data_IF_487321271559
#
_entry.id   IF_487321271559
#
_cell.length_a   1.000
_cell.length_b   1.000
_cell.length_c   1.000
_cell.angle_alpha   90.00
_cell.angle_beta   90.00
_cell.angle_gamma   90.00
#
_symmetry.space_group_name_H-M   'P 1'
#
loop_
_entity.id
_entity.type
_entity.pdbx_description
1 polymer ?
#
# COMPACT_ATOMS: atom_id res chain seq x y z
N UNK A 1 -5.64 -66.70 102.71
CA UNK A 1 -6.22 -65.50 102.07
C UNK A 1 -5.52 -64.76 100.66
N UNK A 2 -5.23 -65.32 99.93
CA UNK A 2 -4.84 -65.02 98.93
C UNK A 2 -5.39 -65.27 97.54
N UNK A 3 -6.47 -65.93 97.42
CA UNK A 3 -7.18 -65.91 95.96
C UNK A 3 -8.41 -64.81 95.62
N UNK A 4 -8.99 -63.97 96.74
CA UNK A 4 -10.33 -62.99 96.07
C UNK A 4 -8.89 -61.78 95.55
N UNK A 5 -7.89 -61.22 96.07
CA UNK A 5 -6.74 -59.90 95.60
C UNK A 5 -6.29 -59.97 94.11
N UNK A 6 -6.40 -61.58 93.47
CA UNK A 6 -5.78 -61.70 92.06
C UNK A 6 -6.99 -60.81 91.14
N UNK A 7 -8.43 -61.75 90.91
CA UNK A 7 -9.17 -61.53 90.62
C UNK A 7 -9.59 -60.03 90.62
N UNK A 8 -9.22 -59.21 91.75
CA UNK A 8 -9.87 -57.74 91.69
C UNK A 8 -8.73 -56.79 90.84
N UNK A 9 -7.55 -57.75 91.13
CA UNK A 9 -6.13 -56.78 90.21
C UNK A 9 -6.52 -57.07 89.07
N UNK A 10 -6.31 -58.21 88.21
CA UNK A 10 -7.20 -58.62 86.97
C UNK A 10 -8.27 -57.77 86.19
N UNK A 11 -9.70 -57.65 87.03
CA UNK A 11 -10.73 -56.63 86.87
C UNK A 11 -10.21 -55.64 86.65
N UNK A 12 -9.29 -54.54 87.54
CA UNK A 12 -9.06 -53.76 87.30
C UNK A 12 -7.98 -53.04 86.45
N UNK A 13 -7.06 -54.02 85.96
CA UNK A 13 -6.16 -54.05 84.83
C UNK A 13 -7.45 -53.86 83.55
N UNK A 14 -7.74 -54.68 83.24
CA UNK A 14 -8.71 -54.71 82.16
C UNK A 14 -9.63 -53.63 82.10
N UNK A 15 -9.92 -52.98 83.11
CA UNK A 15 -10.71 -51.57 83.54
C UNK A 15 -10.29 -50.44 82.43
N UNK A 16 -8.93 -50.30 82.95
CA UNK A 16 -8.10 -49.37 83.24
C UNK A 16 -7.24 -49.26 81.45
N UNK A 17 -6.94 -50.62 81.05
CA UNK A 17 -6.86 -50.84 79.37
C UNK A 17 -7.79 -50.48 78.99
N UNK A 18 -9.19 -50.89 78.96
CA UNK A 18 -10.60 -50.33 78.04
C UNK A 18 -10.64 -48.82 78.31
N UNK A 19 -10.43 -47.91 79.43
CA UNK A 19 -10.26 -46.35 79.57
C UNK A 19 -9.28 -45.77 78.56
N UNK A 20 -8.39 -46.75 78.59
CA UNK A 20 -7.14 -46.59 77.67
C UNK A 20 -7.46 -46.63 76.25
N UNK A 21 -7.56 -47.39 75.75
CA UNK A 21 -8.63 -47.96 74.62
C UNK A 21 -9.33 -46.76 74.45
N UNK A 22 -10.69 -46.75 75.27
CA UNK A 22 -11.79 -45.94 74.71
C UNK A 22 -11.21 -43.79 74.75
N UNK A 23 -10.21 -43.91 75.12
CA UNK A 23 -9.80 -42.24 75.20
C UNK A 23 -8.81 -41.70 74.29
N UNK A 24 -8.13 -42.95 73.69
CA UNK A 24 -7.39 -43.22 72.01
C UNK A 24 -8.38 -43.49 71.53
N UNK A 25 -9.40 -43.93 71.21
CA UNK A 25 -11.01 -44.29 70.38
C UNK A 25 -11.16 -42.79 69.81
N UNK A 26 -11.30 -42.36 70.86
CA UNK A 26 -12.37 -40.86 71.46
C UNK A 26 -11.38 -39.17 70.55
N UNK A 27 -9.84 -39.66 71.05
CA UNK A 27 -8.90 -38.99 70.48
C UNK A 27 -8.63 -39.02 68.68
N UNK A 28 -8.72 -40.23 68.22
CA UNK A 28 -8.94 -40.66 66.34
C UNK A 28 -9.88 -40.35 66.27
N UNK A 29 -11.50 -40.34 66.74
CA UNK A 29 -12.48 -39.84 66.28
C UNK A 29 -12.23 -38.10 66.18
N UNK A 30 -11.76 -37.66 67.22
CA UNK A 30 -11.90 -36.30 67.18
C UNK A 30 -10.84 -35.41 66.42
N UNK A 31 -9.76 -36.20 66.06
CA UNK A 31 -8.90 -35.63 64.86
C UNK A 31 -9.52 -36.25 63.49
N UNK A 32 -9.83 -37.23 63.18
CA UNK A 32 -10.73 -38.00 61.72
C UNK A 32 -11.90 -36.82 61.51
N UNK A 33 -12.65 -36.43 62.26
CA UNK A 33 -13.82 -35.25 62.26
C UNK A 33 -13.19 -33.99 61.58
N UNK A 34 -11.82 -33.39 62.42
CA UNK A 34 -11.59 -32.71 62.21
C UNK A 34 -10.87 -32.38 60.57
N UNK A 35 -10.29 -33.45 60.34
CA UNK A 35 -9.85 -33.64 59.12
C UNK A 35 -10.56 -33.74 58.00
N UNK A 36 -12.09 -34.38 57.84
CA UNK A 36 -13.12 -34.50 57.15
C UNK A 36 -13.56 -32.67 57.52
N UNK A 37 -13.80 -31.81 58.17
CA UNK A 37 -13.97 -30.75 58.05
C UNK A 37 -13.04 -29.89 57.30
N UNK A 38 -12.15 -29.73 57.26
CA UNK A 38 -10.88 -29.13 56.87
C UNK A 38 -10.75 -29.57 55.23
N UNK A 39 -11.03 -30.82 54.62
CA UNK A 39 -11.63 -31.50 53.67
C UNK A 39 -12.69 -30.50 52.66
N UNK A 40 -13.70 -30.59 53.69
CA UNK A 40 -14.84 -30.38 52.92
C UNK A 40 -15.14 -29.30 53.39
N UNK A 41 -13.90 -27.99 53.74
CA UNK A 41 -13.95 -26.50 53.54
C UNK A 41 -12.89 -26.37 52.71
N UNK A 42 -11.94 -27.47 52.01
CA UNK A 42 -11.09 -27.46 50.89
C UNK A 42 -11.90 -27.76 49.72
N UNK A 43 -12.60 -28.11 49.66
CA UNK A 43 -13.48 -28.91 48.42
C UNK A 43 -14.27 -27.71 48.25
N UNK A 44 -15.42 -27.12 48.97
CA UNK A 44 -15.79 -26.20 49.30
C UNK A 44 -15.82 -24.76 48.21
N UNK A 45 -13.95 -24.30 48.59
CA UNK A 45 -13.38 -23.26 48.25
C UNK A 45 -12.91 -23.38 46.97
N UNK A 46 -12.91 -24.73 46.70
CA UNK A 46 -12.19 -24.91 45.22
C UNK A 46 -13.31 -25.10 43.86
N UNK A 47 -15.11 -25.78 44.77
CA UNK A 47 -15.91 -25.45 43.98
C UNK A 47 -16.30 -23.73 43.65
N UNK A 48 -16.14 -22.70 44.32
CA UNK A 48 -16.23 -21.94 44.15
C UNK A 48 -14.95 -21.14 43.29
N UNK A 49 -14.08 -21.38 43.20
CA UNK A 49 -13.19 -21.07 42.24
C UNK A 49 -13.33 -21.56 41.12
N UNK A 50 -13.84 -22.68 40.95
CA UNK A 50 -14.37 -23.27 39.33
C UNK A 50 -15.70 -22.68 38.71
N UNK A 51 -16.37 -22.42 39.75
CA UNK A 51 -17.59 -21.65 39.50
C UNK A 51 -17.28 -20.19 38.90
N UNK A 52 -16.36 -18.93 39.37
CA UNK A 52 -15.73 -18.50 39.09
C UNK A 52 -15.06 -18.04 37.84
N UNK A 53 -14.14 -19.17 37.84
CA UNK A 53 -13.23 -19.16 36.45
C UNK A 53 -14.42 -19.24 35.22
N UNK A 54 -15.47 -20.33 35.64
CA UNK A 54 -16.15 -20.66 34.25
C UNK A 54 -17.41 -19.65 33.83
N UNK A 55 -18.05 -18.52 35.06
CA UNK A 55 -18.36 -17.23 34.44
C UNK A 55 -17.31 -16.02 33.91
N UNK A 56 -16.22 -16.16 34.07
CA UNK A 56 -15.13 -15.03 33.38
C UNK A 56 -15.10 -15.81 32.31
N UNK A 57 -14.99 -17.36 32.04
CA UNK A 57 -14.76 -17.71 30.64
C UNK A 57 -15.81 -17.26 29.71
N UNK A 58 -16.97 -17.50 30.28
CA UNK A 58 -18.17 -16.96 29.81
C UNK A 58 -18.33 -15.48 29.27
N UNK A 59 -18.23 -14.61 30.33
CA UNK A 59 -17.86 -13.19 29.53
C UNK A 59 -16.98 -12.75 29.08
N UNK A 60 -15.92 -13.66 29.28
CA UNK A 60 -14.56 -13.62 28.19
C UNK A 60 -15.01 -13.35 26.39
N UNK A 61 -16.13 -14.83 26.43
CA UNK A 61 -16.85 -15.20 25.13
C UNK A 61 -17.70 -14.74 24.11
N UNK A 62 -18.36 -13.79 25.12
CA UNK A 62 -19.61 -12.85 25.20
C UNK A 62 -18.79 -11.60 24.37
N UNK A 63 -17.52 -11.25 25.43
CA UNK A 63 -17.15 -9.39 25.15
C UNK A 63 -16.29 -9.77 23.88
N UNK A 64 -15.51 -11.08 23.79
CA UNK A 64 -14.94 -11.54 22.09
C UNK A 64 -16.15 -11.44 20.72
N UNK A 65 -16.92 -11.89 21.23
CA UNK A 65 -18.19 -12.38 20.13
C UNK A 65 -18.79 -10.84 19.66
N UNK A 66 -19.33 -9.97 20.64
CA UNK A 66 -19.66 -8.77 20.72
C UNK A 66 -18.64 -7.76 19.80
N UNK A 67 -17.23 -7.86 19.94
CA UNK A 67 -16.25 -7.14 19.29
C UNK A 67 -15.90 -7.20 17.97
N UNK A 68 -16.12 -9.01 17.72
CA UNK A 68 -16.20 -9.38 16.25
C UNK A 68 -17.31 -9.04 15.58
N UNK A 69 -18.20 -8.84 16.14
CA UNK A 69 -19.78 -8.54 15.71
C UNK A 69 -19.83 -7.36 14.90
N UNK A 70 -19.01 -6.09 15.98
CA UNK A 70 -18.94 -4.66 16.00
C UNK A 70 -17.89 -4.61 15.02
N UNK A 71 -17.05 -4.99 15.07
CA UNK A 71 -15.85 -4.83 13.95
C UNK A 71 -16.69 -5.48 12.34
N UNK A 72 -17.00 -6.48 12.37
CA UNK A 72 -17.72 -6.69 11.30
C UNK A 72 -18.67 -5.97 10.35
N UNK A 73 -19.48 -5.71 11.58
CA UNK A 73 -20.72 -4.08 10.89
C UNK A 73 -20.34 -3.01 10.67
N UNK A 74 -19.57 -2.65 11.88
CA UNK A 74 -18.81 -0.77 11.38
C UNK A 74 -18.14 -0.92 10.34
N UNK A 75 -16.89 -1.88 10.83
CA UNK A 75 -15.91 -1.45 10.15
C UNK A 75 -15.63 -1.29 8.45
N UNK A 76 -16.45 -2.08 7.62
CA UNK A 76 -16.80 -1.71 6.31
C UNK A 76 -17.53 -0.63 6.34
N UNK A 77 -18.24 -0.05 7.06
CA UNK A 77 -19.11 1.23 6.68
C UNK A 77 -17.99 2.32 6.88
N UNK A 78 -17.20 2.46 7.97
CA UNK A 78 -16.37 3.23 8.68
C UNK A 78 -15.54 3.66 7.49
N UNK A 79 -14.92 2.63 6.70
CA UNK A 79 -13.83 2.37 5.85
C UNK A 79 -14.55 3.13 4.20
N UNK A 80 -16.14 2.38 3.96
CA UNK A 80 -16.18 2.95 2.95
C UNK A 80 -16.85 4.41 3.18
N UNK A 81 -17.17 5.10 4.33
CA UNK A 81 -17.21 6.45 4.83
C UNK A 81 -15.89 6.98 4.62
N UNK A 82 -14.97 6.84 5.06
CA UNK A 82 -13.24 7.61 5.34
C UNK A 82 -13.25 7.29 3.19
N UNK A 83 -13.65 6.05 2.49
CA UNK A 83 -13.00 6.61 0.95
C UNK A 83 -13.99 7.49 0.31
N UNK A 84 -15.26 7.68 0.56
CA UNK A 84 -16.00 8.94 0.27
C UNK A 84 -15.91 10.17 0.80
N UNK A 85 -15.56 10.29 2.14
CA UNK A 85 -14.98 11.23 2.49
C UNK A 85 -13.81 11.92 1.82
N UNK A 86 -12.70 11.30 1.52
CA UNK A 86 -11.23 11.43 0.76
C UNK A 86 -11.39 11.37 -0.50
N UNK A 87 -11.93 10.89 -1.39
CA UNK A 87 -12.38 11.22 -2.76
C UNK A 87 -12.94 12.59 -3.03
N UNK A 88 -14.23 12.96 -1.85
CA UNK A 88 -14.63 14.19 -2.21
C UNK A 88 -14.01 15.36 -1.73
N UNK A 89 -12.59 15.38 -0.78
CA UNK A 89 -11.81 16.19 -0.87
C UNK A 89 -10.87 16.71 -2.00
N UNK A 90 -10.51 15.55 -2.37
CA UNK A 90 -9.74 15.51 -3.70
C UNK A 90 -10.49 16.07 -4.84
N UNK A 91 -11.90 15.57 -4.95
CA UNK A 91 -12.53 16.58 -6.10
C UNK A 91 -12.75 18.08 -5.36
N UNK A 92 -12.97 18.41 -4.52
CA UNK A 92 -13.25 19.94 -4.11
C UNK A 92 -11.70 20.63 -4.29
N UNK A 93 -10.73 19.96 -4.02
CA UNK A 93 -9.38 20.38 -4.54
C UNK A 93 -9.21 20.44 -6.26
N UNK A 94 -10.05 19.60 -6.85
CA UNK A 94 -9.81 19.64 -8.46
C UNK A 94 -9.16 18.36 -8.59
N UNK A 95 -9.90 17.71 -9.99
CA UNK A 95 -9.46 16.80 -10.40
C UNK A 95 -8.07 16.59 -11.20
N UNK A 96 -7.69 17.44 -11.65
CA UNK A 96 -7.06 17.94 -12.64
C UNK A 96 -5.95 18.72 -11.61
N UNK A 97 -4.57 18.62 -11.44
CA UNK A 97 -3.59 18.97 -10.82
C UNK A 97 -2.17 19.20 -11.64
N UNK A 98 -2.02 20.58 -11.85
CA UNK A 98 -0.92 20.57 -12.60
C UNK A 98 0.94 21.49 -11.58
N UNK A 99 1.87 20.50 -11.27
CA UNK A 99 2.68 20.51 -10.46
C UNK A 99 3.44 21.28 -11.37
N UNK A 100 4.49 22.15 -11.27
CA UNK A 100 5.47 22.69 -11.96
C UNK A 100 6.86 22.61 -10.91
N UNK A 101 7.79 21.62 -11.96
CA UNK A 101 9.08 21.20 -11.52
C UNK A 101 10.43 21.97 -11.82
N UNK A 102 11.08 22.45 -11.65
CA UNK A 102 12.08 23.12 -11.65
C UNK A 102 13.58 22.55 -11.96
N UNK A 103 14.24 21.64 -12.87
CA UNK A 103 15.41 21.64 -12.37
C UNK A 103 16.36 22.40 -11.72
N UNK A 104 17.32 21.96 -10.78
CA UNK A 104 18.22 23.10 -10.05
C UNK A 104 19.79 23.41 -10.60
N UNK A 105 19.28 24.95 -10.10
CA UNK A 105 20.93 25.76 -10.87
C UNK A 105 22.30 25.17 -11.28
N UNK A 106 22.53 23.76 -10.66
CA UNK A 106 23.58 23.19 -11.11
C UNK A 106 24.20 23.08 -12.48
N UNK A 107 22.81 22.92 -13.32
CA UNK A 107 22.91 22.87 -14.76
C UNK A 107 23.15 24.24 -15.56
N UNK A 108 23.30 25.35 -14.82
CA UNK A 108 22.54 26.65 -15.44
C UNK A 108 23.86 27.59 -15.70
N UNK A 109 24.88 27.22 -15.66
CA UNK A 109 26.40 27.44 -15.95
C UNK A 109 26.46 28.74 -17.22
N UNK A 110 26.00 29.78 -17.25
CA UNK A 110 26.59 31.01 -17.91
C UNK A 110 25.13 31.88 -19.05
N UNK A 111 24.22 30.88 -18.26
CA UNK A 111 22.61 31.95 -18.88
C UNK A 111 22.61 32.95 -18.11
N UNK A 112 22.05 33.92 -19.10
CA UNK A 112 20.75 34.80 -18.63
C UNK A 112 19.78 34.34 -17.78
N UNK A 113 19.66 33.94 -16.65
CA UNK A 113 18.01 33.43 -15.68
C UNK A 113 17.23 34.47 -15.98
N UNK A 114 16.03 33.74 -16.73
CA UNK A 114 15.11 34.51 -17.03
C UNK A 114 13.50 34.29 -15.89
N UNK A 115 14.78 33.22 -14.60
CA UNK A 115 14.36 32.79 -13.39
C UNK A 115 14.42 33.56 -12.16
N UNK A 116 14.00 34.17 -11.02
CA UNK A 116 14.00 34.52 -9.63
C UNK A 116 14.26 33.86 -8.65
N UNK A 117 14.76 32.98 -8.03
CA UNK A 117 14.45 32.13 -6.89
C UNK A 117 14.31 32.62 -5.67
N UNK A 118 13.13 33.27 -5.01
CA UNK A 118 13.22 34.08 -3.71
C UNK A 118 13.80 33.29 -2.58
N UNK A 119 13.06 31.79 -2.35
CA UNK A 119 13.31 30.92 -1.55
C UNK A 119 12.95 29.43 -2.02
N UNK A 120 13.79 28.38 -1.17
CA UNK A 120 13.97 26.65 -1.86
C UNK A 120 12.49 26.48 -2.17
N UNK A 121 11.78 27.18 -2.61
CA UNK A 121 9.81 26.52 -2.82
C UNK A 121 9.30 27.22 -3.80
N UNK A 122 9.74 28.89 -3.67
CA UNK A 122 9.06 29.48 -4.99
C UNK A 122 10.39 29.90 -6.28
N UNK A 123 9.75 30.40 -7.08
CA UNK A 123 10.49 30.55 -8.29
C UNK A 123 9.56 31.81 -8.82
N UNK A 124 10.12 32.97 -9.41
CA UNK A 124 9.51 34.27 -10.00
C UNK A 124 10.13 34.44 -11.33
N UNK A 125 9.09 33.98 -12.42
CA UNK A 125 9.32 34.02 -13.91
C UNK A 125 9.69 35.37 -14.43
N UNK A 126 10.54 36.05 -14.32
CA UNK A 126 11.19 37.61 -14.88
C UNK A 126 10.50 38.30 -15.85
N UNK A 127 9.97 37.58 -16.89
CA UNK A 127 9.20 37.85 -17.91
C UNK A 127 7.89 37.57 -17.96
N UNK A 128 6.97 38.73 -17.47
CA UNK A 128 5.52 38.98 -17.04
C UNK A 128 4.88 37.56 -16.98
N UNK A 129 4.49 37.59 -15.54
CA UNK A 129 3.28 37.32 -15.79
C UNK A 129 3.05 36.32 -14.01
N UNK A 130 3.10 36.59 -13.16
CA UNK A 130 2.21 35.67 -11.74
C UNK A 130 3.42 35.41 -10.74
N UNK A 131 3.11 34.96 -9.55
CA UNK A 131 3.99 34.42 -8.47
C UNK A 131 3.54 33.13 -8.97
N UNK A 132 4.56 32.10 -9.14
CA UNK A 132 4.24 30.65 -8.64
C UNK A 132 5.06 29.37 -7.72
N UNK A 133 4.43 28.77 -7.09
CA UNK A 133 5.26 28.04 -6.48
C UNK A 133 5.87 26.84 -7.34
N UNK A 134 6.61 26.02 -6.84
CA UNK A 134 7.54 25.45 -8.06
C UNK A 134 8.23 24.50 -6.92
N UNK A 135 8.19 22.49 -7.55
CA UNK A 135 9.01 22.02 -6.65
C UNK A 135 10.29 21.74 -7.01
N UNK A 136 11.35 21.66 -5.86
CA UNK A 136 12.76 21.51 -7.15
C UNK A 136 13.18 19.97 -6.89
N UNK A 137 12.87 19.14 -5.39
CA UNK A 137 13.20 18.44 -5.09
C UNK A 137 12.40 16.84 -5.41
N UNK A 138 12.87 15.78 -5.94
CA UNK A 138 12.00 14.06 -6.38
C UNK A 138 10.91 14.29 -5.28
N UNK A 139 11.14 14.20 -3.78
CA UNK A 139 10.28 13.90 -2.82
C UNK A 139 9.27 15.00 -2.57
N UNK A 140 9.31 16.35 -2.80
CA UNK A 140 8.10 16.91 -2.64
C UNK A 140 7.16 16.80 -3.60
N UNK A 141 7.76 16.38 -4.98
CA UNK A 141 6.84 15.95 -6.37
C UNK A 141 5.78 14.91 -5.86
N UNK A 142 6.81 13.51 -5.35
CA UNK A 142 5.94 12.23 -4.48
C UNK A 142 4.87 12.53 -3.67
N UNK A 143 5.48 13.50 -2.69
CA UNK A 143 4.31 14.20 -1.70
C UNK A 143 3.20 14.97 -1.97
N UNK A 144 3.34 15.45 -3.24
CA UNK A 144 2.29 16.25 -3.84
C UNK A 144 1.22 15.38 -4.62
N UNK A 145 2.08 13.77 -4.72
CA UNK A 145 1.58 12.82 -5.94
C UNK A 145 0.81 11.88 -4.52
N UNK A 146 1.29 11.66 -3.55
CA UNK A 146 0.70 10.61 -2.57
C UNK A 146 -0.88 10.40 -2.46
N UNK A 147 -1.70 11.18 -2.35
CA UNK A 147 -2.93 10.92 -2.29
C UNK A 147 -3.77 10.87 -3.42
N UNK A 148 -3.36 11.09 -4.89
CA UNK A 148 -3.57 10.20 -5.84
C UNK A 148 -3.52 8.75 -5.99
N UNK A 149 -2.13 8.49 -5.42
CA UNK A 149 -1.40 6.86 -5.49
C UNK A 149 -2.46 6.21 -4.46
N UNK A 150 -2.70 6.80 -3.25
CA UNK A 150 -3.55 6.61 -2.38
C UNK A 150 -4.79 6.43 -2.56
N UNK A 151 -5.42 7.11 -3.68
CA UNK A 151 -6.99 6.96 -4.36
C UNK A 151 -7.01 5.81 -5.11
N UNK A 152 -6.04 5.39 -6.40
CA UNK A 152 -6.11 4.18 -6.67
C UNK A 152 -6.00 2.87 -6.11
N UNK A 153 -5.84 2.67 -4.80
CA UNK A 153 -6.52 1.56 -3.45
C UNK A 153 -7.99 1.57 -3.76
N UNK A 154 -8.74 2.56 -3.67
CA UNK A 154 -9.78 2.81 -3.42
C UNK A 154 -10.42 2.37 -4.93
N UNK A 155 -10.36 2.28 -5.74
CA UNK A 155 -10.61 1.88 -7.41
C UNK A 155 -10.41 2.94 -8.59
N UNK A 156 -9.97 4.07 -7.82
CA UNK A 156 -9.67 5.26 -9.19
C UNK A 156 -8.69 5.39 -10.34
N UNK A 157 -9.19 5.34 -11.31
CA UNK A 157 -7.68 5.64 -12.00
C UNK A 157 -7.42 6.91 -12.45
N UNK A 158 -6.33 6.73 -11.78
CA UNK A 158 -5.41 8.20 -11.97
C UNK A 158 -4.18 8.39 -13.05
N UNK A 159 -4.12 9.29 -13.81
CA UNK A 159 -3.37 9.47 -14.25
C UNK A 159 -1.96 11.07 -14.21
N UNK A 160 -0.85 10.66 -14.18
CA UNK A 160 0.68 11.60 -13.81
C UNK A 160 0.99 11.41 -15.26
N UNK A 161 1.62 12.91 -15.35
CA UNK A 161 1.95 13.08 -16.63
C UNK A 161 2.73 13.25 -16.44
N UNK A 162 4.44 13.64 -16.99
CA UNK A 162 5.72 14.45 -16.91
C UNK A 162 5.13 15.36 -18.31
N UNK A 163 5.54 16.33 -18.41
CA UNK A 163 5.52 17.23 -19.64
C UNK A 163 6.68 18.68 -19.67
N UNK A 164 7.58 18.49 -21.16
CA UNK A 164 8.24 19.67 -20.53
C UNK A 164 9.28 19.11 -22.13
N UNK A 165 10.16 20.47 -22.63
CA UNK A 165 11.39 20.01 -23.87
C UNK A 165 12.16 18.90 -23.30
N UNK A 166 13.03 18.41 -24.24
CA UNK A 166 14.16 17.88 -23.80
C UNK A 166 15.50 18.14 -23.14
N UNK A 167 15.90 17.75 -22.45
CA UNK A 167 16.35 17.91 -21.30
C UNK A 167 16.27 18.59 -19.90
N UNK A 168 14.65 19.08 -19.97
CA UNK A 168 13.99 19.62 -18.80
C UNK A 168 14.18 18.68 -17.42
N UNK A 169 14.56 17.27 -17.32
CA UNK A 169 14.12 16.18 -16.13
C UNK A 169 12.89 15.31 -16.27
N UNK A 170 12.25 15.34 -17.35
CA UNK A 170 11.08 14.54 -17.33
C UNK A 170 11.34 13.34 -16.74
N UNK A 171 12.21 12.50 -17.35
CA UNK A 171 12.82 11.31 -17.12
C UNK A 171 13.43 11.08 -15.86
N UNK A 172 13.95 12.19 -14.99
CA UNK A 172 14.75 11.99 -14.15
C UNK A 172 13.45 12.23 -12.83
N UNK A 173 12.49 13.03 -13.35
CA UNK A 173 11.22 13.21 -12.27
C UNK A 173 10.63 11.41 -12.05
N UNK A 174 10.76 10.74 -13.30
CA UNK A 174 9.67 9.69 -13.27
C UNK A 174 10.34 8.56 -13.18
N UNK A 175 11.94 7.89 -14.08
CA UNK A 175 12.58 7.38 -13.75
C UNK A 175 13.67 7.21 -12.69
N UNK A 176 14.00 8.15 -12.64
CA UNK A 176 15.07 8.72 -11.31
C UNK A 176 16.30 7.81 -11.68
N UNK A 177 17.55 8.11 -10.81
CA UNK A 177 18.66 7.10 -11.00
C UNK A 177 18.82 6.30 -10.09
N UNK A 178 19.44 5.35 -10.11
CA UNK A 178 19.01 3.89 -9.46
C UNK A 178 19.04 4.24 -7.65
N UNK A 179 19.93 5.28 -7.13
CA UNK A 179 20.00 5.53 -6.05
C UNK A 179 19.08 6.71 -5.26
N UNK A 180 18.39 7.21 -6.48
CA UNK A 180 17.33 8.60 -6.02
C UNK A 180 16.33 7.91 -7.14
N UNK A 181 15.36 6.95 -6.98
CA UNK A 181 14.27 6.74 -8.02
C UNK A 181 13.57 7.78 -7.85
N UNK A 182 12.84 7.71 -9.09
CA UNK A 182 11.55 8.74 -9.11
C UNK A 182 10.37 8.01 -9.02
N UNK A 183 9.23 9.06 -9.54
CA UNK A 183 7.78 8.53 -9.40
C UNK A 183 7.53 7.02 -9.68
N UNK A 184 7.88 6.62 -10.57
CA UNK A 184 7.86 5.22 -10.94
C UNK A 184 7.43 3.85 -9.90
N UNK A 185 9.32 4.07 -9.52
CA UNK A 185 9.21 3.08 -8.47
C UNK A 185 8.94 3.58 -7.27
N UNK A 186 8.77 4.69 -6.31
CA UNK A 186 8.02 5.25 -5.37
C UNK A 186 6.81 5.06 -5.57
N UNK A 187 6.28 5.24 -6.74
CA UNK A 187 4.59 4.86 -6.91
C UNK A 187 4.06 3.55 -6.19
N UNK A 188 4.97 2.44 -7.12
CA UNK A 188 4.48 1.07 -7.24
C UNK A 188 4.66 0.55 -5.40
N UNK A 189 6.12 1.33 -4.96
CA UNK A 189 6.43 1.04 -3.24
C UNK A 189 5.23 1.26 -2.59
N UNK A 190 4.98 2.42 -2.65
CA UNK A 190 4.01 3.01 -1.64
C UNK A 190 2.86 2.02 -2.03
N UNK A 191 2.37 2.04 -3.43
CA UNK A 191 1.13 1.59 -3.64
C UNK A 191 1.32 0.09 -2.51
N UNK A 192 2.45 -0.86 -2.62
CA UNK A 192 2.47 -2.10 -1.70
C UNK A 192 2.59 -2.05 -0.53
N UNK A 193 3.19 -0.39 0.04
CA UNK A 193 3.02 -0.35 1.54
C UNK A 193 1.74 -0.39 1.90
N UNK A 194 1.02 0.51 1.29
CA UNK A 194 -0.17 0.39 1.64
C UNK A 194 -1.26 -0.48 1.53
N UNK A 195 -1.10 -1.71 0.77
CA UNK A 195 -1.68 -2.69 0.39
C UNK A 195 -1.78 -3.62 1.18
N UNK A 196 -0.05 -3.66 2.16
CA UNK A 196 0.11 -4.28 3.39
C UNK A 196 -0.13 -3.52 4.89
N UNK A 197 -0.84 -2.55 4.67
CA UNK A 197 -1.36 -1.72 5.88
C UNK A 197 -3.02 -2.33 6.11
N UNK A 198 -3.80 -2.24 5.13
CA UNK A 198 -5.24 -2.59 5.04
C UNK A 198 -5.32 -4.10 5.31
N UNK A 199 -5.86 -4.12 6.60
CA UNK A 199 -6.30 -5.56 6.85
C UNK A 199 -7.61 -6.13 5.69
N UNK A 200 -7.78 -7.04 5.83
CA UNK A 200 -9.41 -8.32 5.78
C UNK A 200 -9.20 -7.39 3.80
N UNK A 201 -8.75 -7.15 3.08
CA UNK A 201 -8.60 -6.76 1.74
C UNK A 201 -7.25 -7.81 1.30
N UNK A 202 -7.43 -8.62 0.43
CA UNK A 202 -6.12 -9.29 -0.65
C UNK A 202 -6.11 -8.51 -1.77
N UNK A 203 -5.30 -7.78 -1.88
CA UNK A 203 -4.36 -7.29 -3.26
C UNK A 203 -3.45 -7.96 -4.02
N UNK A 204 -3.66 -7.56 -5.62
CA UNK A 204 -2.78 -8.04 -6.34
C UNK A 204 -2.62 -7.01 -7.14
N UNK A 205 -0.87 -6.59 -7.14
CA UNK A 205 -0.72 -5.47 -7.50
C UNK A 205 0.38 -5.62 -9.45
N UNK A 206 -0.21 -5.19 -10.53
CA UNK A 206 0.20 -5.74 -11.68
C UNK A 206 1.31 -4.75 -12.48
N UNK A 207 2.27 -4.56 -12.86
CA UNK A 207 3.12 -3.75 -13.83
C UNK A 207 3.04 -4.11 -14.76
N UNK A 208 2.87 -2.77 -15.57
CA UNK A 208 3.06 -2.99 -17.03
C UNK A 208 3.64 -1.92 -17.92
N UNK A 209 4.71 -1.79 -18.64
CA UNK A 209 5.38 -0.90 -19.28
C UNK A 209 5.17 -1.17 -20.89
N UNK A 210 4.86 0.17 -21.85
CA UNK A 210 4.53 0.75 -22.83
C UNK A 210 5.25 1.73 -23.38
N UNK A 211 5.49 1.54 -24.65
CA UNK A 211 6.42 2.38 -25.60
C UNK A 211 5.18 2.78 -26.51
N UNK A 212 5.06 4.43 -26.71
CA UNK A 212 4.67 4.99 -27.86
C UNK A 212 5.72 5.83 -28.85
N UNK A 213 6.24 5.20 -29.75
CA UNK A 213 7.38 5.34 -30.20
C UNK A 213 6.74 5.94 -32.17
N UNK A 214 6.62 7.05 -32.13
CA UNK A 214 6.11 6.87 -33.98
C UNK A 214 4.32 6.47 -34.15
N UNK A 215 3.68 6.84 -33.62
CA UNK A 215 2.35 6.08 -33.32
C UNK A 215 2.96 4.91 -33.26
N UNK A 216 3.83 3.88 -33.33
CA UNK A 216 3.51 2.71 -32.92
C UNK A 216 3.72 2.26 -31.32
N UNK A 217 2.79 0.80 -30.89
CA UNK A 217 2.77 0.64 -29.23
C UNK A 217 3.65 -0.40 -29.62
N UNK A 218 4.50 -0.54 -28.33
CA UNK A 218 5.72 -2.00 -28.08
C UNK A 218 5.39 -2.08 -26.65
N UNK A 219 5.47 -3.05 -26.52
CA UNK A 219 5.19 -4.03 -24.82
C UNK A 219 7.11 -4.03 -24.41
N UNK A 220 7.38 -3.41 -23.55
CA UNK A 220 8.30 -3.47 -23.20
C UNK A 220 8.66 -4.50 -22.14
N UNK A 221 7.90 -5.38 -21.52
CA UNK A 221 7.68 -6.26 -20.69
C UNK A 221 7.44 -7.79 -21.15
N UNK A 222 6.89 -7.96 -23.00
CA UNK A 222 7.18 -8.85 -23.84
C UNK A 222 8.53 -9.62 -24.06
N UNK A 223 7.95 -10.61 -24.31
CA UNK A 223 9.45 -12.01 -24.95
C UNK A 223 9.69 -11.40 -25.95
N UNK A 224 9.01 -10.55 -27.09
CA UNK A 224 9.55 -9.72 -28.50
C UNK A 224 8.94 -8.73 -28.11
N UNK A 225 10.35 -7.15 -27.79
CA UNK A 225 9.33 -6.19 -27.08
C UNK A 225 9.74 -5.40 -28.85
N UNK A 226 10.11 -5.83 -29.84
CA UNK A 226 10.29 -5.11 -31.02
C UNK A 226 9.10 -4.98 -31.90
N UNK A 227 8.05 -6.11 -31.38
CA UNK A 227 6.51 -6.57 -31.91
C UNK A 227 5.57 -5.34 -31.63
N UNK A 228 4.93 -4.93 -32.78
CA UNK A 228 4.21 -3.92 -32.19
C UNK A 228 2.79 -4.31 -31.19
N UNK A 229 2.28 -3.48 -30.74
CA UNK A 229 0.89 -4.08 -29.79
C UNK A 229 -0.25 -3.17 -30.03
N UNK A 230 -1.24 -3.93 -30.83
CA UNK A 230 -2.92 -2.80 -31.16
C UNK A 230 -3.74 -2.51 -29.88
N UNK A 231 -4.45 -1.41 -30.27
CA UNK A 231 -5.29 -0.80 -29.19
C UNK A 231 -6.39 -1.94 -29.50
N UNK A 232 -7.19 -1.86 -28.72
CA UNK A 232 -8.82 -2.40 -28.93
C UNK A 232 -9.76 -1.52 -28.08
N UNK A 233 -10.51 -1.19 -28.79
CA UNK A 233 -12.15 -0.50 -28.19
C UNK A 233 -13.45 -1.41 -28.12
N UNK A 234 -13.67 -1.54 -26.73
CA UNK A 234 -14.87 -1.98 -26.73
C UNK A 234 -15.45 -0.78 -25.82
N UNK A 235 -16.53 -0.65 -26.28
CA UNK A 235 -17.59 0.20 -26.10
C UNK A 235 -16.70 1.64 -25.58
N UNK A 236 -16.81 1.79 -24.02
CA UNK A 236 -16.02 3.29 -24.33
C UNK A 236 -14.85 2.80 -23.68
N UNK A 237 -14.27 1.55 -23.32
CA UNK A 237 -13.13 1.33 -22.41
C UNK A 237 -11.91 1.06 -23.66
N UNK A 238 -10.99 1.31 -23.41
CA UNK A 238 -9.93 1.41 -24.38
C UNK A 238 -8.62 0.38 -23.36
N UNK A 239 -8.16 -0.72 -24.40
CA UNK A 239 -7.69 -1.77 -23.63
C UNK A 239 -6.33 -2.16 -25.16
N UNK A 240 -5.51 -2.58 -24.36
CA UNK A 240 -4.17 -3.10 -25.17
C UNK A 240 -4.44 -4.42 -24.27
N UNK A 241 -4.71 -5.75 -25.46
CA UNK A 241 -4.83 -7.15 -24.94
C UNK A 241 -3.65 -7.86 -24.71
N UNK A 242 -2.93 -7.58 -25.59
CA UNK A 242 -1.68 -8.24 -25.65
C UNK A 242 -0.49 -7.53 -24.99
N UNK A 243 -0.89 -6.75 -23.78
CA UNK A 243 -0.21 -5.78 -23.16
C UNK A 243 0.19 -7.08 -21.94
N UNK A 244 1.77 -7.21 -21.30
CA UNK A 244 2.19 -7.90 -20.58
C UNK A 244 1.66 -7.51 -19.23
N UNK A 245 1.62 -7.81 -18.35
CA UNK A 245 1.17 -7.87 -16.70
C UNK A 245 2.12 -8.30 -16.14
N UNK A 246 2.95 -8.22 -15.51
CA UNK A 246 3.96 -8.79 -14.22
C UNK A 246 3.24 -8.52 -13.11
N UNK A 247 3.34 -9.37 -12.61
CA UNK A 247 2.91 -9.35 -10.64
C UNK A 247 3.76 -9.07 -10.03
N UNK A 248 3.56 -7.68 -9.12
CA UNK A 248 5.07 -7.65 -8.12
C UNK A 248 4.57 -7.64 -6.57
N UNK A 249 5.66 -8.17 -6.07
CA UNK A 249 4.87 -8.46 -4.20
C UNK A 249 6.29 -8.04 -3.60
N UNK A 250 7.21 -7.90 -4.42
CA UNK A 250 8.95 -7.36 -3.45
C UNK A 250 8.84 -6.14 -4.13
N UNK A 251 9.53 -5.01 -3.46
CA UNK A 251 10.38 -4.08 -4.05
C UNK A 251 11.56 -4.49 -4.62
N UNK A 252 12.13 -5.72 -4.94
CA UNK A 252 12.88 -6.49 -5.60
C UNK A 252 12.33 -6.70 -6.94
N UNK A 253 10.61 -7.32 -6.90
CA UNK A 253 10.40 -7.09 -7.79
C UNK A 253 9.72 -6.25 -9.19
N UNK A 254 9.18 -4.69 -8.24
CA UNK A 254 9.09 -3.57 -8.59
C UNK A 254 10.98 -2.98 -9.56
N UNK A 255 11.64 -3.25 -8.79
CA UNK A 255 13.09 -3.24 -9.13
C UNK A 255 13.57 -3.74 -10.76
N UNK A 256 13.20 -5.00 -10.78
CA UNK A 256 13.56 -5.81 -11.53
C UNK A 256 12.66 -5.85 -13.04
N UNK A 257 11.35 -5.52 -12.59
CA UNK A 257 10.30 -4.61 -13.83
C UNK A 257 10.67 -3.62 -14.56
N UNK A 258 11.14 -2.79 -14.09
CA UNK A 258 11.34 -1.63 -14.32
C UNK A 258 12.84 -1.27 -15.04
N UNK A 259 13.83 -2.35 -14.28
CA UNK A 259 14.94 -2.84 -15.19
C UNK A 259 14.78 -2.99 -16.73
N UNK A 260 13.72 -4.41 -16.38
CA UNK A 260 13.67 -5.04 -17.65
C UNK A 260 12.95 -4.26 -18.92
N UNK A 261 12.05 -3.33 -18.52
CA UNK A 261 11.23 -2.85 -19.64
C UNK A 261 12.47 -0.66 -19.62
N UNK A 262 13.04 -0.98 -18.91
CA UNK A 262 14.01 0.10 -18.99
C UNK A 262 15.30 -0.46 -19.85
N UNK A 263 15.05 -1.83 -20.31
CA UNK A 263 17.12 -2.18 -21.03
C UNK A 263 16.07 -2.40 -22.00
N UNK A 264 14.76 -3.03 -22.64
CA UNK A 264 13.94 -3.07 -23.90
C UNK A 264 13.57 -1.91 -24.11
N UNK A 265 13.22 -0.55 -23.80
CA UNK A 265 13.02 0.51 -24.43
C UNK A 265 14.50 0.97 -25.42
N UNK A 266 15.82 0.69 -24.94
CA UNK A 266 16.93 0.74 -25.41
C UNK A 266 16.92 -0.20 -27.05
N UNK A 267 16.27 -1.33 -26.34
CA UNK A 267 16.82 -1.98 -27.74
C UNK A 267 15.40 -1.68 -28.87
N UNK A 268 14.52 -1.31 -28.46
CA UNK A 268 13.51 -0.56 -29.80
C UNK A 268 13.75 0.50 -30.30
N UNK A 269 14.70 1.62 -29.75
CA UNK A 269 15.30 2.32 -30.23
C UNK A 269 16.80 1.93 -31.23
N UNK A 270 16.08 1.07 -32.51
CA UNK A 270 17.69 1.46 -33.01
C UNK A 270 18.14 2.35 -33.78
N UNK A 271 19.55 3.40 -33.06
CA UNK A 271 20.09 4.06 -33.60
C UNK A 271 20.17 5.90 -32.45
N UNK A 272 21.16 6.02 -32.04
CA UNK A 272 22.27 7.05 -31.44
C UNK A 272 21.38 7.68 -30.30
N UNK A 273 21.71 7.14 -28.92
CA UNK A 273 22.07 7.66 -27.70
C UNK A 273 21.59 8.95 -27.28
N UNK A 274 20.62 9.63 -27.79
CA UNK A 274 19.63 10.29 -27.08
C UNK A 274 18.36 10.12 -27.19
N UNK A 275 18.18 9.32 -26.53
CA UNK A 275 16.85 8.28 -26.89
C UNK A 275 15.58 8.43 -26.21
N UNK A 276 15.20 8.81 -24.87
CA UNK A 276 14.54 9.42 -23.98
C UNK A 276 13.97 10.16 -24.67
N UNK A 277 14.10 11.07 -25.42
CA UNK A 277 13.37 12.47 -25.72
C UNK A 277 12.33 12.14 -27.12
N UNK A 278 12.64 10.77 -27.64
CA UNK A 278 11.67 10.99 -28.96
C UNK A 278 10.41 9.46 -29.01
N UNK A 279 10.38 9.10 -27.64
CA UNK A 279 9.30 8.26 -27.38
C UNK A 279 8.35 8.87 -26.20
N UNK A 280 7.52 8.08 -25.73
CA UNK A 280 6.14 8.35 -24.68
C UNK A 280 6.71 6.37 -24.19
N UNK A 281 7.21 6.93 -22.51
CA UNK A 281 6.43 5.96 -22.48
C UNK A 281 5.22 6.06 -21.21
N UNK A 282 4.80 4.74 -20.99
CA UNK A 282 3.69 4.52 -19.88
C UNK A 282 3.99 3.52 -19.57
N UNK A 283 4.01 3.77 -17.75
CA UNK A 283 3.84 2.62 -17.25
C UNK A 283 2.73 2.41 -16.31
N UNK A 284 1.99 1.55 -16.57
CA UNK A 284 0.77 1.31 -15.50
C UNK A 284 1.22 0.19 -14.20
N UNK A 285 0.49 0.96 -13.56
CA UNK A 285 0.42 0.00 -11.87
C UNK A 285 -1.02 0.08 -11.62
N UNK A 286 -1.51 -1.46 -11.75
CA UNK A 286 -2.94 -2.17 -11.82
C UNK A 286 -3.07 -2.55 -10.38
N UNK A 287 -4.15 -1.96 -9.48
CA UNK A 287 -4.08 -2.74 -8.34
C UNK A 287 -5.91 -3.29 -8.26
N UNK A 288 -5.93 -4.44 -8.00
CA UNK A 288 -6.94 -5.15 -7.82
C UNK A 288 -7.19 -5.71 -6.44
N UNK A 289 -8.36 -4.82 -5.37
CA UNK A 289 -8.06 -5.59 -3.36
C UNK A 289 -9.65 -6.17 -3.70
N UNK A 290 -9.63 -7.19 -3.32
CA UNK A 290 -10.72 -8.11 -2.59
C UNK A 290 -10.92 -8.19 -1.33
N UNK A 291 -12.28 -7.50 -0.75
CA UNK A 291 -12.27 -7.50 0.73
C UNK A 291 -12.77 -9.04 1.10
N UNK A 292 -12.03 -9.48 1.80
CA UNK A 292 -12.46 -10.89 2.49
C UNK A 292 -13.61 -11.60 3.24
N UNK A 293 -14.22 -10.27 3.68
CA UNK A 293 -15.67 -10.53 4.27
C UNK A 293 -16.85 -10.08 3.66
N UNK A 294 -16.78 -9.50 2.74
CA UNK A 294 -18.14 -9.23 1.84
C UNK A 294 -17.77 -9.53 0.67
N UNK A 295 -16.60 -9.97 0.01
CA UNK A 295 -16.27 -10.45 -0.67
C UNK A 295 -16.45 -9.02 -2.59
N UNK A 296 -16.50 -7.71 -1.65
CA UNK A 296 -16.40 -6.87 -2.79
C UNK A 296 -15.18 -6.68 -3.31
N UNK A 297 -14.57 -6.43 -4.94
CA UNK A 297 -13.73 -5.98 -5.53
C UNK A 297 -13.87 -4.88 -6.06
N UNK A 298 -12.44 -4.52 -6.07
CA UNK A 298 -12.47 -2.57 -6.33
C UNK A 298 -10.97 -3.12 -7.54
N UNK A 299 -11.16 -1.73 -8.57
CA UNK A 299 -10.30 -1.77 -9.52
C UNK A 299 -9.16 -0.54 -9.76
N UNK A 300 -8.20 -0.18 -9.21
CA UNK A 300 -7.44 1.10 -9.70
C UNK A 300 -6.73 0.78 -10.36
N UNK A 301 -6.01 1.98 -11.39
CA UNK A 301 -4.92 1.62 -11.87
C UNK A 301 -4.41 3.17 -12.41
N UNK A 302 -3.29 3.62 -11.57
CA UNK A 302 -2.29 3.68 -11.68
C UNK A 302 -1.35 4.58 -13.55
N UNK A 303 -1.54 5.12 -13.87
CA UNK A 303 -0.96 5.80 -15.33
C UNK A 303 0.34 6.34 -14.83
N UNK A 304 1.79 6.15 -14.94
CA UNK A 304 2.44 7.21 -14.86
C UNK A 304 3.61 7.10 -16.22
N UNK A 305 3.20 8.51 -16.87
CA UNK A 305 3.62 8.96 -18.29
C UNK A 305 4.90 9.71 -18.15
N UNK A 306 5.95 9.50 -18.88
CA UNK A 306 7.30 10.12 -19.30
C UNK A 306 7.46 10.63 -20.99
N UNK A 307 6.58 11.61 -21.13
CA UNK A 307 6.23 11.90 -22.15
C UNK A 307 7.42 12.22 -22.81
N UNK A 308 7.65 12.41 -24.26
CA UNK A 308 8.13 12.89 -25.27
C UNK A 308 8.53 14.24 -25.34
N UNK A 309 9.91 14.97 -25.77
CA UNK A 309 10.12 16.32 -25.91
C UNK A 309 9.16 17.02 -26.27
N UNK A 310 8.86 17.92 -26.11
CA UNK A 310 7.76 19.20 -27.13
C UNK A 310 8.75 20.31 -27.57
N UNK A 311 9.71 20.18 -27.63
CA UNK A 311 10.17 21.42 -28.59
C UNK A 311 9.21 21.32 -30.11
N UNK A 312 9.94 22.56 -30.23
CA UNK A 312 8.66 22.87 -31.50
C UNK A 312 10.27 22.87 -32.66
N UNK A 313 9.51 21.93 -33.99
CA UNK A 313 9.63 21.64 -34.89
C UNK A 313 10.70 22.64 -35.83
N UNK A 314 9.92 23.93 -35.65
CA UNK A 314 10.63 25.33 -36.71
C UNK A 314 11.81 25.52 -35.90
N UNK A 315 12.51 25.12 -34.36
CA UNK A 315 13.63 25.67 -33.60
C UNK A 315 14.15 24.33 -34.22
N UNK A 316 14.28 23.37 -34.47
CA UNK A 316 15.43 22.22 -34.81
C UNK A 316 15.70 22.22 -36.14
N UNK A 317 16.98 21.84 -36.03
CA UNK A 317 17.52 21.07 -37.47
C UNK A 317 16.93 19.99 -37.64
N UNK A 318 16.69 19.06 -37.35
CA UNK A 318 15.84 17.97 -37.61
C UNK A 318 15.60 17.88 -39.33
N UNK A 319 16.00 16.57 -40.06
CA UNK A 319 16.08 16.21 -40.82
C UNK A 319 15.95 14.46 -40.98
N UNK A 320 14.72 14.00 -42.26
CA UNK A 320 14.27 12.66 -42.72
C UNK A 320 14.01 11.91 -41.31
N UNK A 321 14.08 11.18 -40.92
CA UNK A 321 13.73 9.93 -39.91
C UNK A 321 13.18 11.10 -38.54
N UNK A 322 13.70 12.18 -38.04
CA UNK A 322 13.92 12.79 -37.10
C UNK A 322 13.07 13.63 -37.19
N UNK A 323 12.57 13.84 -38.03
CA UNK A 323 11.94 14.66 -38.49
C UNK A 323 10.07 14.43 -38.66
N UNK A 324 10.02 13.43 -39.18
CA UNK A 324 9.13 12.20 -38.79
C UNK A 324 8.49 11.84 -37.47
N UNK A 325 10.11 11.58 -36.90
CA UNK A 325 9.91 11.59 -35.19
C UNK A 325 9.23 12.91 -34.53
N UNK A 326 9.84 13.82 -34.64
CA UNK A 326 9.52 15.23 -33.68
C UNK A 326 8.06 15.37 -34.77
N UNK A 327 7.29 14.93 -35.95
CA UNK A 327 6.05 15.23 -36.24
C UNK A 327 5.12 14.95 -35.62
N UNK A 328 5.38 13.20 -35.35
CA UNK A 328 4.56 12.39 -34.40
C UNK A 328 4.43 12.76 -33.09
N UNK A 329 5.40 13.05 -32.63
CA UNK A 329 5.61 13.78 -31.03
C UNK A 329 4.45 15.07 -31.03
N UNK A 330 4.69 15.85 -31.64
CA UNK A 330 3.96 17.05 -31.87
C UNK A 330 2.61 16.69 -32.15
N UNK A 331 2.17 15.98 -32.98
CA UNK A 331 0.72 15.35 -33.14
C UNK A 331 -0.10 15.19 -31.89
N UNK A 332 0.64 14.04 -31.27
CA UNK A 332 0.40 13.37 -30.06
C UNK A 332 0.19 14.31 -28.66
N UNK A 333 1.24 15.14 -28.59
CA UNK A 333 1.40 16.20 -27.32
C UNK A 333 0.37 17.48 -27.65
N UNK A 334 -0.17 17.41 -28.75
CA UNK A 334 -1.48 18.66 -29.25
C UNK A 334 -2.85 17.91 -29.29
N UNK A 335 -3.14 16.83 -29.94
CA UNK A 335 -4.07 16.10 -29.09
C UNK A 335 -3.96 15.83 -27.19
N UNK A 336 -3.22 15.69 -27.14
CA UNK A 336 -3.18 15.71 -25.20
C UNK A 336 -3.64 16.84 -24.87
N UNK A 337 -3.18 17.94 -25.04
CA UNK A 337 -3.67 19.26 -24.77
C UNK A 337 -4.65 19.68 -25.08
N UNK A 338 -5.45 18.88 -26.13
CA UNK A 338 -7.12 19.33 -26.18
C UNK A 338 -8.15 18.61 -25.26
N UNK A 339 -7.69 17.47 -24.44
CA UNK A 339 -7.92 16.02 -23.80
C UNK A 339 -8.46 17.27 -22.31
N UNK A 340 -7.94 17.85 -21.45
CA UNK A 340 -7.91 18.38 -20.43
C UNK A 340 -9.20 19.83 -20.70
N UNK A 341 -9.05 20.51 -21.54
CA UNK A 341 -10.13 22.05 -22.12
C UNK A 341 -11.80 21.35 -21.73
N UNK A 342 -11.63 20.04 -22.69
CA UNK A 342 -12.65 18.92 -22.62
C UNK A 342 -13.31 18.99 -21.38
N UNK A 343 -12.36 18.34 -20.45
CA UNK A 343 -12.82 18.17 -18.65
C UNK A 343 -13.05 19.21 -18.02
N UNK A 344 -12.85 20.75 -18.06
CA UNK A 344 -12.89 21.74 -17.66
C UNK A 344 -14.12 22.44 -18.32
N UNK A 345 -14.65 22.46 -19.85
CA UNK A 345 -15.67 22.52 -20.12
C UNK A 345 -16.92 22.20 -20.03
N UNK A 346 -16.89 20.80 -18.89
CA UNK A 346 -18.16 19.45 -18.71
C UNK A 346 -18.16 20.31 -17.26
#
# INVERSE_FOLDING_TARGET
MTRHALTGMQVRYKMQELSSSAKLLRSVTFHTLTDMQDLLRSFTATAEMVTQREQQAKASVEDSKEKDMLTVCHGPQEVLERRVQYNRLLEVQGNIRVFCRCRGPAGLAGGNSCLDIPSDHELHLLQKGGKKLFHFEQEQVFDGALPFITSCLDGYNICILSYGQSGSGKTYTMVGPKDQPGLNIRSVKELLRLCKERKNITYSVKVSMLEIYVESLYDLLSRNPQNEVEIRTQGTSITVPSLTRVEVKTEEDIVNVMETGGKNLYLTSDKTNTESSCSHLVVFAMVEGTDDVCGFSTRGTLTLCDLAGSERISKSQARGQQLTERAAINKSLMALRQVPKYYQDL
#
